data_IF_780426290788
#
_entry.id   IF_780426290788
#
_cell.length_a   1.000
_cell.length_b   1.000
_cell.length_c   1.000
_cell.angle_alpha   90.00
_cell.angle_beta   90.00
_cell.angle_gamma   90.00
#
_symmetry.space_group_name_H-M   'P 1'
#
loop_
_entity.id
_entity.type
_entity.pdbx_description
1 polymer ?
#
# COMPACT_ATOMS: atom_id res chain seq x y z
N UNK A 1 -4.62 22.92 -23.35
CA UNK A 1 -4.70 22.61 -24.66
C UNK A 1 -5.35 21.07 -24.49
N UNK A 2 -6.30 20.75 -25.20
CA UNK A 2 -6.89 19.21 -24.88
C UNK A 2 -6.38 19.11 -26.29
N UNK A 3 -5.43 17.95 -25.71
CA UNK A 3 -4.99 16.53 -26.46
C UNK A 3 -5.73 16.15 -27.60
N UNK A 4 -6.34 16.37 -28.46
CA UNK A 4 -6.92 16.04 -29.69
C UNK A 4 -6.24 14.18 -30.17
N UNK A 5 -6.40 13.41 -29.66
CA UNK A 5 -6.11 11.44 -30.63
C UNK A 5 -6.65 11.65 -31.52
N UNK A 6 -5.61 11.40 -32.47
CA UNK A 6 -6.71 11.02 -33.61
C UNK A 6 -6.85 9.71 -33.92
N UNK A 7 -7.93 8.90 -33.92
CA UNK A 7 -8.08 7.47 -34.00
C UNK A 7 -7.04 6.59 -34.97
N UNK A 8 -6.23 5.80 -34.45
CA UNK A 8 -5.37 4.99 -35.42
C UNK A 8 -6.11 4.31 -35.80
N UNK A 9 -5.70 3.60 -37.04
CA UNK A 9 -5.98 2.52 -37.89
C UNK A 9 -6.70 1.21 -37.32
N UNK A 10 -7.80 0.83 -37.38
CA UNK A 10 -8.36 -0.51 -37.03
C UNK A 10 -7.46 -2.01 -36.89
N UNK A 11 -6.44 -1.98 -36.77
CA UNK A 11 -5.53 -3.60 -36.30
C UNK A 11 -5.24 -3.71 -35.05
N UNK A 12 -5.99 -4.82 -35.19
CA UNK A 12 -5.74 -5.66 -33.77
C UNK A 12 -4.45 -5.88 -33.18
N UNK A 13 -4.44 -5.07 -31.80
CA UNK A 13 -3.31 -5.04 -31.30
C UNK A 13 -2.71 -6.29 -30.77
N UNK A 14 -1.68 -6.57 -31.20
CA UNK A 14 -0.79 -7.88 -30.96
C UNK A 14 -0.39 -8.54 -29.27
N UNK A 15 -0.80 -7.14 -28.62
CA UNK A 15 -0.16 -7.56 -27.45
C UNK A 15 -1.30 -8.33 -26.58
N UNK A 16 -0.74 -8.87 -25.36
CA UNK A 16 -1.46 -9.76 -24.51
C UNK A 16 -1.58 -9.22 -23.36
N UNK A 17 -3.16 -9.32 -22.93
CA UNK A 17 -3.39 -8.38 -21.49
C UNK A 17 -4.05 -9.39 -20.42
N UNK A 18 -3.48 -9.34 -19.85
CA UNK A 18 -3.99 -10.20 -18.59
C UNK A 18 -4.53 -8.89 -17.21
N UNK A 19 -5.97 -8.99 -17.24
CA UNK A 19 -6.75 -8.24 -16.49
C UNK A 19 -6.40 -8.92 -15.24
N UNK A 20 -6.56 -8.53 -13.59
CA UNK A 20 -6.62 -8.97 -12.29
C UNK A 20 -7.52 -8.33 -11.50
N UNK A 21 -8.60 -9.04 -11.02
CA UNK A 21 -9.82 -8.60 -10.32
C UNK A 21 -9.90 -9.36 -9.53
N UNK A 22 -9.95 -8.63 -8.13
CA UNK A 22 -10.10 -9.13 -6.68
C UNK A 22 -11.05 -9.04 -6.23
N UNK A 23 -11.82 -10.41 -5.45
CA UNK A 23 -12.93 -10.75 -5.12
C UNK A 23 -13.27 -10.88 -3.49
N UNK A 24 -13.48 -9.62 -2.90
CA UNK A 24 -13.21 -9.37 -1.29
C UNK A 24 -14.38 -9.48 -0.86
N UNK A 25 -15.73 -9.01 -1.35
CA UNK A 25 -17.39 -8.89 -1.01
C UNK A 25 -18.39 -9.08 -1.91
N UNK A 26 -19.45 -9.81 -1.28
CA UNK A 26 -20.63 -9.89 -1.80
C UNK A 26 -20.84 -9.26 -3.01
N UNK A 27 -20.93 -7.56 -3.06
CA UNK A 27 -21.03 -6.48 -3.63
C UNK A 27 -20.08 -6.77 -4.89
N UNK A 28 -19.33 -6.99 -5.00
CA UNK A 28 -17.89 -6.92 -6.57
C UNK A 28 -18.42 -8.42 -6.89
N UNK A 29 -18.96 -9.37 -6.33
CA UNK A 29 -19.26 -10.66 -6.42
C UNK A 29 -20.73 -10.90 -7.65
N UNK A 30 -21.63 -9.67 -7.51
CA UNK A 30 -22.72 -9.44 -7.99
C UNK A 30 -22.56 -8.42 -9.46
N UNK A 31 -21.33 -7.74 -9.14
CA UNK A 31 -20.80 -6.90 -10.38
C UNK A 31 -20.11 -7.83 -11.27
N UNK A 32 -19.72 -8.65 -10.74
CA UNK A 32 -18.57 -9.76 -11.91
C UNK A 32 -19.03 -10.23 -13.12
N UNK A 33 -19.98 -10.13 -13.42
CA UNK A 33 -21.01 -10.57 -14.96
C UNK A 33 -20.89 -9.67 -15.89
N UNK A 34 -21.13 -8.21 -15.41
CA UNK A 34 -21.21 -7.13 -15.96
C UNK A 34 -19.70 -6.29 -15.76
N UNK A 35 -18.89 -6.44 -14.96
CA UNK A 35 -17.94 -6.32 -14.90
C UNK A 35 -16.79 -7.52 -15.79
N UNK A 36 -16.96 -8.48 -15.93
CA UNK A 36 -16.34 -8.98 -17.47
C UNK A 36 -17.08 -8.59 -18.53
N UNK A 37 -18.54 -8.58 -18.93
CA UNK A 37 -18.81 -8.26 -20.39
C UNK A 37 -18.40 -7.13 -20.70
N UNK A 38 -18.63 -5.95 -19.56
CA UNK A 38 -17.60 -5.20 -20.23
C UNK A 38 -15.98 -4.95 -21.00
N UNK A 39 -15.26 -5.35 -19.81
CA UNK A 39 -14.15 -5.43 -20.50
C UNK A 39 -13.81 -6.40 -21.31
N UNK A 40 -14.67 -7.60 -21.66
CA UNK A 40 -14.44 -8.54 -22.63
C UNK A 40 -15.34 -7.76 -23.79
N UNK A 41 -15.82 -7.18 -23.98
CA UNK A 41 -16.31 -6.21 -25.07
C UNK A 41 -15.36 -5.34 -25.84
N UNK A 42 -14.17 -4.47 -24.72
CA UNK A 42 -13.22 -3.79 -25.10
C UNK A 42 -12.22 -4.12 -25.11
N UNK A 43 -11.81 -5.20 -24.36
CA UNK A 43 -11.11 -6.42 -25.07
C UNK A 43 -10.43 -7.08 -26.54
N UNK A 44 -11.55 -7.47 -27.01
CA UNK A 44 -11.85 -8.56 -27.98
C UNK A 44 -12.15 -7.75 -29.00
N UNK A 45 -12.43 -6.49 -29.14
CA UNK A 45 -12.24 -5.32 -30.15
C UNK A 45 -10.74 -4.94 -30.59
N UNK A 46 -9.88 -4.89 -29.03
CA UNK A 46 -8.61 -3.93 -29.38
C UNK A 46 -7.47 -4.96 -29.16
N UNK A 47 -7.40 -6.45 -28.33
CA UNK A 47 -6.73 -6.95 -28.78
C UNK A 47 -6.69 -8.59 -29.15
N UNK A 48 -5.71 -8.92 -29.10
CA UNK A 48 -5.97 -10.50 -30.21
C UNK A 48 -5.93 -11.74 -29.16
N UNK A 49 -5.17 -11.27 -27.95
CA UNK A 49 -5.24 -12.08 -27.05
C UNK A 49 -4.94 -11.31 -25.44
N UNK A 50 -6.32 -11.98 -24.33
CA UNK A 50 -6.03 -11.81 -23.37
C UNK A 50 -6.50 -12.70 -22.47
N UNK A 51 -6.77 -12.50 -21.13
CA UNK A 51 -6.76 -13.37 -20.14
C UNK A 51 -7.66 -12.56 -18.72
N UNK A 52 -8.27 -13.14 -17.89
CA UNK A 52 -8.83 -12.84 -16.88
C UNK A 52 -8.05 -13.28 -16.02
N UNK A 53 -7.71 -12.77 -14.44
CA UNK A 53 -6.69 -13.69 -13.68
C UNK A 53 -7.91 -12.67 -12.33
N UNK A 54 -9.20 -13.45 -11.85
CA UNK A 54 -10.12 -13.27 -10.67
C UNK A 54 -9.51 -13.92 -9.65
N UNK A 55 -9.18 -13.35 -8.77
CA UNK A 55 -8.85 -13.97 -6.94
C UNK A 55 -9.82 -14.02 -6.05
N UNK A 56 -10.54 -14.90 -5.54
CA UNK A 56 -11.61 -14.94 -5.08
C UNK A 56 -10.58 -15.00 -2.96
N UNK A 57 -11.07 -14.07 -2.52
CA UNK A 57 -10.26 -13.57 -1.55
C UNK A 57 -11.34 -13.89 -0.24
N UNK A 58 -11.85 -14.88 -0.14
CA UNK A 58 -13.04 -15.10 1.17
C UNK A 58 -14.39 -15.00 0.88
N UNK A 59 -14.73 -14.88 -0.75
CA UNK A 59 -16.04 -15.22 -1.19
C UNK A 59 -16.58 -16.17 -1.41
N UNK A 60 -17.78 -16.83 -1.46
CA UNK A 60 -18.52 -17.63 -1.19
C UNK A 60 -18.16 -18.22 -2.82
N UNK A 61 -17.59 -19.73 -3.29
CA UNK A 61 -17.23 -19.97 -4.37
C UNK A 61 -18.33 -20.29 -5.31
N UNK A 62 -19.74 -20.87 -4.87
CA UNK A 62 -20.80 -21.27 -5.55
C UNK A 62 -21.45 -19.98 -6.15
N UNK A 63 -20.92 -18.72 -5.39
CA UNK A 63 -21.84 -17.56 -6.20
C UNK A 63 -21.02 -17.28 -6.97
N UNK A 64 -19.70 -17.08 -6.98
CA UNK A 64 -18.66 -17.16 -7.81
C UNK A 64 -19.01 -17.70 -9.52
N UNK A 65 -19.10 -18.54 -9.19
CA UNK A 65 -19.48 -19.97 -10.50
C UNK A 65 -20.92 -19.44 -10.66
N UNK A 66 -22.10 -19.43 -9.95
CA UNK A 66 -23.18 -18.95 -10.45
C UNK A 66 -23.12 -17.39 -11.39
N UNK A 67 -22.16 -16.53 -11.46
CA UNK A 67 -22.49 -15.67 -11.79
C UNK A 67 -21.40 -15.33 -13.32
N UNK A 68 -20.37 -16.40 -13.16
CA UNK A 68 -19.66 -16.54 -14.13
C UNK A 68 -20.15 -18.02 -15.46
N UNK A 69 -21.24 -18.75 -14.69
CA UNK A 69 -21.82 -19.56 -15.78
C UNK A 69 -22.28 -19.05 -17.18
N UNK A 70 -23.45 -18.30 -16.45
CA UNK A 70 -24.33 -17.72 -17.73
C UNK A 70 -23.79 -16.94 -18.68
N UNK A 71 -22.21 -16.85 -18.92
CA UNK A 71 -21.36 -15.98 -19.34
C UNK A 71 -21.31 -16.40 -20.85
N UNK A 72 -20.98 -16.39 -21.87
CA UNK A 72 -20.53 -16.97 -23.28
C UNK A 72 -19.08 -17.57 -22.87
N UNK A 73 -19.37 -19.04 -24.05
CA UNK A 73 -18.15 -19.85 -23.84
C UNK A 73 -16.40 -19.49 -24.22
N UNK A 74 -16.58 -18.25 -25.26
CA UNK A 74 -15.28 -17.41 -25.90
C UNK A 74 -14.71 -16.65 -24.46
N UNK A 75 -15.64 -16.10 -23.44
CA UNK A 75 -15.40 -15.39 -22.61
C UNK A 75 -15.08 -16.34 -21.36
N UNK A 76 -15.65 -17.07 -21.00
CA UNK A 76 -15.40 -18.13 -20.25
C UNK A 76 -14.19 -18.62 -20.12
N UNK A 77 -13.82 -19.26 -21.26
CA UNK A 77 -12.36 -20.11 -21.51
C UNK A 77 -11.49 -19.18 -21.49
N UNK A 78 -10.76 -17.89 -21.23
CA UNK A 78 -10.36 -16.78 -20.87
C UNK A 78 -10.30 -16.47 -19.47
N UNK A 79 -10.82 -16.62 -18.73
CA UNK A 79 -11.39 -16.83 -16.98
C UNK A 79 -10.64 -17.83 -16.05
N UNK A 80 -9.78 -17.08 -15.31
CA UNK A 80 -9.11 -18.41 -14.41
C UNK A 80 -9.01 -17.58 -12.96
N UNK A 81 -9.58 -18.45 -11.97
CA UNK A 81 -10.20 -17.97 -10.61
C UNK A 81 -9.23 -18.90 -9.68
N UNK A 82 -8.61 -17.60 -8.83
CA UNK A 82 -8.10 -18.63 -8.15
C UNK A 82 -8.29 -18.53 -6.60
N UNK A 83 -8.52 -19.12 -5.87
CA UNK A 83 -9.15 -19.12 -4.28
C UNK A 83 -7.67 -19.43 -3.59
N UNK A 84 -8.03 -18.03 -3.07
CA UNK A 84 -7.08 -18.21 -1.71
C UNK A 84 -7.70 -19.19 -0.45
N UNK A 85 -6.87 -19.65 -0.08
CA UNK A 85 -7.15 -20.74 1.31
C UNK A 85 -7.53 -20.15 2.50
N UNK A 86 -7.56 -18.65 2.87
CA UNK A 86 -7.90 -17.67 3.73
C UNK A 86 -7.79 -16.33 3.36
N UNK A 87 -9.12 -15.62 3.91
CA UNK A 87 -8.74 -14.25 3.67
C UNK A 87 -7.60 -13.35 3.87
N UNK A 88 -6.78 -12.38 3.15
CA UNK A 88 -5.68 -11.89 3.59
C UNK A 88 -6.02 -10.70 2.94
N UNK A 89 -5.32 -9.64 3.42
CA UNK A 89 -5.34 -7.89 2.77
C UNK A 89 -5.39 -7.82 0.87
N UNK A 90 -6.06 -6.67 0.85
CA UNK A 90 -6.03 -6.26 -0.72
C UNK A 90 -4.97 -6.54 -1.62
N UNK A 91 -3.84 -5.87 -0.87
CA UNK A 91 -2.63 -5.71 -1.62
C UNK A 91 -1.65 -7.64 -2.01
N UNK A 92 -1.93 -7.89 -0.74
CA UNK A 92 -1.33 -9.15 -1.13
C UNK A 92 -2.34 -10.45 -2.04
N UNK A 93 -3.49 -9.93 -1.76
CA UNK A 93 -4.15 -11.12 -3.07
C UNK A 93 -4.14 -10.05 -4.32
N UNK A 94 -4.22 -8.84 -4.59
CA UNK A 94 -3.73 -8.16 -5.86
C UNK A 94 -2.60 -9.36 -6.36
N UNK A 95 -1.85 -9.27 -5.28
CA UNK A 95 -0.26 -9.68 -5.53
C UNK A 95 -0.67 -11.26 -6.16
N UNK A 96 -1.55 -12.22 -5.30
CA UNK A 96 -1.73 -13.31 -6.11
C UNK A 96 -2.07 -13.39 -7.74
N UNK A 97 -3.15 -12.23 -7.75
CA UNK A 97 -3.10 -12.20 -9.24
C UNK A 97 -1.99 -11.86 -10.11
N UNK A 98 -0.88 -11.05 -9.41
CA UNK A 98 -0.23 -10.15 -10.63
C UNK A 98 1.01 -11.71 -10.70
N UNK A 99 0.84 -12.47 -9.92
CA UNK A 99 1.73 -13.69 -10.18
C UNK A 99 1.70 -14.66 -11.06
N UNK A 100 0.02 -14.95 -11.10
CA UNK A 100 -0.60 -16.08 -12.11
C UNK A 100 -0.72 -15.21 -13.30
N UNK A 101 -0.76 -14.00 -13.43
CA UNK A 101 -0.64 -12.83 -14.60
C UNK A 101 0.23 -13.38 -16.25
N UNK A 102 0.38 -13.73 -17.43
CA UNK A 102 1.10 -14.07 -18.10
C UNK A 102 1.16 -12.83 -19.51
N UNK A 103 0.31 -12.06 -19.38
CA UNK A 103 0.50 -11.32 -20.57
C UNK A 103 1.57 -10.35 -20.49
N UNK A 104 2.11 -10.01 -21.38
CA UNK A 104 2.76 -8.47 -21.80
C UNK A 104 2.74 -7.23 -21.34
N UNK A 105 1.57 -7.02 -20.82
CA UNK A 105 0.70 -5.94 -19.82
C UNK A 105 0.03 -6.82 -18.90
N UNK A 106 -0.04 -6.67 -17.66
CA UNK A 106 -0.89 -6.97 -16.74
C UNK A 106 -1.94 -5.68 -16.22
N UNK A 107 -3.26 -5.60 -15.88
CA UNK A 107 -4.24 -4.51 -15.51
C UNK A 107 -3.95 -5.42 -14.49
N UNK A 108 -4.30 -4.29 -13.20
CA UNK A 108 -5.20 -4.89 -12.05
C UNK A 108 -6.16 -3.67 -12.14
N UNK A 109 -7.63 -4.29 -12.21
CA UNK A 109 -8.42 -3.30 -12.31
C UNK A 109 -9.71 -3.58 -11.60
N UNK A 110 -9.82 -2.28 -10.91
CA UNK A 110 -11.15 -2.50 -9.61
C UNK A 110 -12.67 -2.41 -10.07
N UNK A 111 -13.45 -2.69 -9.61
CA UNK A 111 -14.81 -2.82 -9.79
C UNK A 111 -15.36 -1.30 -9.79
N UNK A 112 -14.62 -0.66 -8.91
CA UNK A 112 -15.30 0.90 -9.20
C UNK A 112 -15.12 1.78 -10.67
N UNK A 113 -14.89 1.25 -11.71
CA UNK A 113 -14.49 1.31 -12.75
C UNK A 113 -15.29 0.29 -14.10
N UNK A 114 -15.97 -0.45 -13.21
CA UNK A 114 -17.03 -1.11 -14.31
C UNK A 114 -17.63 -0.69 -15.38
N UNK A 115 -17.91 0.75 -15.32
CA UNK A 115 -18.97 1.59 -16.45
C UNK A 115 -17.49 1.96 -17.18
N UNK A 116 -16.33 2.16 -16.92
CA UNK A 116 -15.28 2.63 -17.97
C UNK A 116 -14.21 1.35 -18.20
N UNK A 117 -14.79 0.37 -18.94
CA UNK A 117 -14.00 -0.53 -19.47
C UNK A 117 -12.50 -0.19 -20.21
N UNK A 118 -12.82 0.87 -21.51
CA UNK A 118 -12.22 1.56 -21.68
C UNK A 118 -10.78 2.47 -21.31
N UNK A 119 -10.86 2.80 -20.18
CA UNK A 119 -9.28 2.85 -19.17
C UNK A 119 -8.23 2.17 -19.43
N UNK A 120 -8.94 0.72 -20.18
CA UNK A 120 -7.78 -0.51 -19.86
C UNK A 120 -6.72 0.10 -21.46
N UNK A 121 -7.72 0.43 -22.18
CA UNK A 121 -6.80 0.86 -23.27
C UNK A 121 -6.25 1.76 -23.29
N UNK A 122 -6.83 3.00 -22.74
CA UNK A 122 -5.95 4.51 -22.47
C UNK A 122 -4.84 4.07 -22.07
N UNK A 123 -5.29 3.22 -20.96
CA UNK A 123 -3.37 3.26 -20.10
C UNK A 123 -2.46 2.45 -20.97
N UNK A 124 -3.09 1.56 -21.57
CA UNK A 124 -2.27 0.69 -22.73
C UNK A 124 -1.35 1.67 -23.58
N UNK A 125 -2.08 2.60 -24.19
CA UNK A 125 -2.04 3.55 -25.25
C UNK A 125 -1.05 4.37 -24.87
N UNK A 126 -0.79 4.81 -23.22
CA UNK A 126 -0.56 5.88 -22.57
C UNK A 126 0.97 4.96 -22.26
N UNK A 127 1.23 3.56 -22.34
CA UNK A 127 1.97 3.09 -21.71
C UNK A 127 2.84 2.57 -23.22
N UNK A 128 2.66 2.84 -24.35
CA UNK A 128 3.21 2.55 -25.46
C UNK A 128 3.74 4.08 -25.70
N UNK A 129 3.95 5.37 -25.18
CA UNK A 129 4.70 6.27 -25.06
C UNK A 129 6.39 5.99 -24.10
N UNK A 130 6.11 4.57 -23.85
CA UNK A 130 7.59 4.45 -22.94
C UNK A 130 7.57 4.37 -21.41
N UNK A 131 5.88 4.11 -20.82
CA UNK A 131 5.75 4.09 -19.97
C UNK A 131 5.60 2.92 -19.14
N UNK A 132 6.23 2.21 -17.85
CA UNK A 132 6.16 0.85 -17.62
C UNK A 132 4.83 0.50 -16.47
N UNK A 133 4.59 1.27 -16.20
CA UNK A 133 3.28 1.64 -14.92
C UNK A 133 2.42 3.23 -15.54
N UNK A 134 1.00 2.53 -15.51
CA UNK A 134 0.33 3.15 -15.85
C UNK A 134 -0.98 3.49 -14.46
N UNK A 135 -1.14 4.32 -13.96
CA UNK A 135 -2.14 4.36 -12.80
C UNK A 135 -3.53 5.71 -13.09
N UNK A 136 -4.37 4.67 -12.51
CA UNK A 136 -5.79 5.78 -12.31
C UNK A 136 -5.16 7.23 -11.09
N UNK A 137 -5.55 8.15 -11.30
CA UNK A 137 -5.04 9.29 -10.23
C UNK A 137 -6.81 10.01 -10.12
N UNK A 138 -6.90 9.99 -8.74
CA UNK A 138 -8.35 10.44 -8.41
C UNK A 138 -7.86 11.97 -8.10
N UNK A 139 -9.05 12.77 -8.02
CA UNK A 139 -8.87 13.83 -7.67
C UNK A 139 -9.27 14.62 -6.85
N UNK A 140 -10.29 13.38 -5.77
CA UNK A 140 -10.96 13.50 -4.45
C UNK A 140 -10.93 12.29 -3.77
N UNK A 141 -10.62 12.40 -2.34
CA UNK A 141 -10.77 11.18 -1.32
C UNK A 141 -11.80 11.64 -0.47
N UNK A 142 -12.57 10.45 -0.51
CA UNK A 142 -13.58 10.11 0.45
C UNK A 142 -13.22 9.93 2.37
N UNK A 143 -12.65 10.97 2.92
CA UNK A 143 -12.27 10.55 4.42
C UNK A 143 -12.60 11.37 5.69
N UNK A 144 -12.64 10.70 6.88
CA UNK A 144 -13.15 11.30 7.63
C UNK A 144 -12.03 12.32 8.45
N UNK A 145 -13.01 13.76 8.60
CA UNK A 145 -11.66 14.59 9.57
C UNK A 145 -10.29 14.05 10.59
N UNK A 146 -10.78 12.56 11.35
CA UNK A 146 -9.77 12.05 11.73
C UNK A 146 -8.34 11.76 10.68
N UNK A 147 -9.14 10.11 9.39
CA UNK A 147 -8.29 9.95 9.01
C UNK A 147 -7.94 10.84 7.94
N UNK A 148 -8.30 11.74 7.42
CA UNK A 148 -7.68 13.16 6.57
C UNK A 148 -6.30 13.48 7.22
N UNK A 149 -5.97 13.60 8.89
CA UNK A 149 -5.19 14.27 9.34
C UNK A 149 -4.30 12.95 9.53
N UNK A 150 -4.51 11.86 10.16
CA UNK A 150 -3.88 10.42 9.64
C UNK A 150 -2.74 10.07 8.79
N UNK A 151 -3.72 10.57 7.34
CA UNK A 151 -3.34 10.46 5.77
C UNK A 151 -2.49 11.28 5.88
N UNK A 152 -2.53 12.82 6.27
CA UNK A 152 -1.56 13.82 6.16
C UNK A 152 -0.51 13.65 6.84
N UNK A 153 -0.33 13.12 7.85
CA UNK A 153 0.96 12.87 8.59
C UNK A 153 1.71 11.82 8.07
N UNK A 154 1.12 10.57 7.56
CA UNK A 154 1.66 9.50 6.97
C UNK A 154 2.29 9.58 5.87
N UNK A 155 1.73 10.67 5.04
CA UNK A 155 2.15 10.81 3.63
C UNK A 155 3.39 11.90 3.97
N UNK A 156 3.27 12.66 4.61
CA UNK A 156 4.39 13.33 4.90
C UNK A 156 5.51 12.92 5.72
N UNK A 157 5.43 11.72 6.50
CA UNK A 157 6.79 11.24 6.60
C UNK A 157 7.34 10.28 5.86
N UNK A 158 6.20 9.42 4.92
CA UNK A 158 6.95 9.37 3.29
C UNK A 158 7.53 10.13 2.72
N UNK A 159 6.88 11.32 2.41
CA UNK A 159 7.48 11.82 1.32
C UNK A 159 8.86 12.80 2.21
N UNK A 160 9.05 12.96 3.55
CA UNK A 160 10.23 13.52 4.14
C UNK A 160 11.13 12.63 4.32
N UNK A 161 11.02 11.10 4.72
CA UNK A 161 11.87 10.63 5.26
C UNK A 161 12.33 9.18 4.73
N UNK A 162 11.30 8.95 3.30
CA UNK A 162 11.62 7.88 1.82
C UNK A 162 12.09 8.77 0.97
N UNK A 163 12.46 7.91 0.30
CA UNK A 163 13.30 8.21 -1.09
C UNK A 163 12.37 7.71 -2.41
N UNK A 164 11.09 7.10 -1.61
CA UNK A 164 9.97 6.72 -2.61
C UNK A 164 9.19 7.88 -3.23
N UNK A 165 8.69 8.28 -4.27
CA UNK A 165 8.09 9.12 -4.74
C UNK A 165 6.75 7.78 -5.09
N UNK A 166 5.83 7.99 -3.56
CA UNK A 166 4.45 7.73 -3.73
C UNK A 166 3.48 8.84 -4.01
N UNK A 167 2.38 8.17 -4.74
CA UNK A 167 1.83 9.40 -5.37
C UNK A 167 0.38 9.00 -4.38
N UNK A 168 -0.18 9.74 -2.96
CA UNK A 168 -1.18 9.24 -2.39
C UNK A 168 -2.80 9.06 -3.08
N UNK A 169 -2.99 9.79 -4.19
CA UNK A 169 -4.05 9.71 -5.04
C UNK A 169 -4.37 9.15 -5.91
N UNK A 170 -3.29 7.81 -5.85
CA UNK A 170 -3.30 6.71 -6.53
C UNK A 170 -4.30 5.78 -6.52
N UNK A 171 -5.32 5.35 -7.51
CA UNK A 171 -5.77 4.05 -7.68
C UNK A 171 -5.10 2.83 -7.13
N UNK A 172 -5.74 1.40 -6.73
CA UNK A 172 -5.05 0.35 -7.05
C UNK A 172 -5.25 -0.37 -8.82
N UNK A 173 -5.98 0.39 -9.41
CA UNK A 173 -6.09 0.27 -10.79
C UNK A 173 -5.23 0.88 -12.06
N UNK A 174 -4.46 -0.29 -12.35
CA UNK A 174 -3.45 0.18 -13.18
C UNK A 174 -2.42 -1.00 -14.15
N UNK A 175 -2.09 -0.24 -15.00
CA UNK A 175 -1.20 -1.06 -16.12
C UNK A 175 0.22 -1.37 -15.69
N UNK A 176 0.85 -2.35 -15.80
CA UNK A 176 2.03 -3.10 -15.60
C UNK A 176 2.65 -3.51 -16.37
N UNK A 177 4.36 -3.04 -17.34
CA UNK A 177 4.83 -3.86 -18.33
C UNK A 177 5.19 -5.66 -17.93
N UNK A 178 5.27 -6.41 -18.48
CA UNK A 178 6.31 -7.03 -18.19
C UNK A 178 7.34 -7.55 -17.17
N UNK A 179 8.41 -6.25 -17.86
CA UNK A 179 9.32 -6.29 -17.08
C UNK A 179 9.38 -5.45 -15.90
N UNK A 180 8.24 -4.61 -15.43
CA UNK A 180 8.44 -3.96 -14.54
C UNK A 180 7.35 -4.85 -13.57
N UNK A 181 6.56 -5.59 -14.04
CA UNK A 181 5.98 -6.80 -13.24
C UNK A 181 7.44 -7.65 -12.56
N UNK A 182 7.43 -8.62 -13.20
CA UNK A 182 8.78 -9.33 -13.13
C UNK A 182 9.81 -8.80 -11.98
N UNK A 183 9.91 -7.78 -11.86
CA UNK A 183 11.37 -6.86 -11.02
C UNK A 183 9.94 -6.63 -9.86
N UNK A 184 8.75 -6.38 -9.41
CA UNK A 184 8.06 -6.05 -8.76
C UNK A 184 7.61 -7.83 -8.04
N UNK A 185 7.57 -8.62 -8.61
CA UNK A 185 7.20 -9.83 -8.15
C UNK A 185 8.94 -10.64 -7.62
N UNK A 186 9.67 -10.27 -7.85
CA UNK A 186 11.71 -10.88 -7.19
C UNK A 186 11.71 -9.67 -5.88
N UNK A 187 10.39 -8.41 -5.74
CA UNK A 187 10.54 -8.27 -4.53
C UNK A 187 9.83 -8.82 -3.39
N UNK A 188 10.01 -10.10 -3.09
CA UNK A 188 9.64 -10.81 -2.02
C UNK A 188 9.65 -10.57 -0.78
N UNK A 189 9.46 -8.73 -0.27
CA UNK A 189 9.19 -8.29 0.95
C UNK A 189 8.02 -8.60 1.74
N UNK A 190 8.21 -9.36 2.78
CA UNK A 190 6.71 -9.12 3.90
C UNK A 190 6.52 -7.88 4.00
N UNK A 191 6.46 -6.68 2.73
CA UNK A 191 5.79 -5.82 2.77
C UNK A 191 4.37 -5.34 2.62
N UNK A 192 3.24 -4.86 3.02
CA UNK A 192 2.23 -5.19 3.40
C UNK A 192 1.42 -3.90 2.73
N UNK A 193 2.56 -3.09 2.19
CA UNK A 193 1.82 -1.64 1.20
C UNK A 193 2.00 -1.83 -0.56
N UNK A 194 2.01 -2.33 -1.44
CA UNK A 194 1.68 -2.48 -2.32
C UNK A 194 2.42 -1.28 -3.15
N UNK A 195 1.53 -0.17 -2.44
CA UNK A 195 1.87 1.39 -3.60
C UNK A 195 3.20 1.76 -3.43
N UNK A 196 4.22 1.13 -2.25
CA UNK A 196 5.22 1.53 -1.82
C UNK A 196 6.46 0.88 -2.95
N UNK A 197 5.89 -0.63 -3.27
CA UNK A 197 6.96 -1.46 -3.72
C UNK A 197 6.81 -1.09 -5.26
N UNK A 198 5.51 -0.91 -6.06
CA UNK A 198 5.65 0.02 -6.67
C UNK A 198 6.29 1.21 -7.15
N UNK A 199 6.52 1.71 -6.29
CA UNK A 199 7.31 3.13 -6.53
C UNK A 199 8.97 2.87 -6.08
N UNK A 200 9.16 1.57 -5.20
CA UNK A 200 10.78 0.80 -4.99
C UNK A 200 11.25 0.23 -6.41
N UNK A 201 10.27 -0.23 -7.57
CA UNK A 201 11.20 -0.84 -8.96
C UNK A 201 11.78 0.09 -9.08
N UNK A 202 10.97 1.48 -9.41
CA UNK A 202 12.10 2.29 -9.86
C UNK A 202 11.56 2.61 -11.45
N UNK A 203 10.62 2.10 -12.42
CA UNK A 203 10.24 1.71 -13.48
C UNK A 203 9.56 3.61 -13.97
N UNK A 204 9.60 3.83 -14.87
CA UNK A 204 8.46 5.35 -15.97
C UNK A 204 7.49 4.88 -15.04
N UNK A 205 6.82 5.98 -14.60
CA UNK A 205 5.38 5.99 -14.29
C UNK A 205 4.45 7.29 -14.99
N UNK A 206 3.34 7.25 -15.26
CA UNK A 206 2.64 7.66 -15.89
C UNK A 206 0.96 7.51 -14.59
N UNK A 207 0.60 8.96 -15.06
CA UNK A 207 -1.00 8.64 -14.67
C UNK A 207 -2.59 9.73 -15.47
N UNK A 208 -3.47 8.77 -15.54
CA UNK A 208 -4.70 9.64 -15.77
C UNK A 208 -5.77 10.15 -14.66
N UNK A 209 -5.96 10.81 -15.27
CA UNK A 209 -6.94 11.70 -13.70
C UNK A 209 -8.42 11.01 -13.95
N UNK A 210 -8.67 10.84 -12.73
CA UNK A 210 -9.91 9.99 -12.95
C UNK A 210 -11.04 11.10 -12.23
N UNK A 211 -12.94 10.91 -12.11
CA UNK A 211 -12.97 11.56 -11.21
C UNK A 211 -13.68 10.56 -10.16
N UNK A 212 -13.67 9.54 -10.10
CA UNK A 212 -14.01 8.64 -9.13
C UNK A 212 -13.23 8.94 -7.84
N UNK A 213 -13.52 8.88 -6.68
CA UNK A 213 -12.84 9.27 -5.47
C UNK A 213 -12.06 8.24 -4.70
N UNK A 214 -11.37 8.04 -4.41
CA UNK A 214 -10.45 6.58 -3.94
C UNK A 214 -11.09 6.82 -2.26
N UNK A 215 -11.36 5.62 -2.15
CA UNK A 215 -12.82 5.17 -1.13
C UNK A 215 -11.72 4.14 -0.12
N UNK A 216 -11.78 4.32 1.67
CA UNK A 216 -11.14 3.86 2.48
C UNK A 216 -11.34 2.72 1.87
N UNK A 217 -10.77 1.69 2.14
CA UNK A 217 -11.10 -0.17 2.22
C UNK A 217 -11.94 -0.22 3.76
N UNK A 218 -13.02 -0.19 3.21
CA UNK A 218 -14.60 -0.55 4.35
C UNK A 218 -14.54 -1.70 4.81
N UNK A 219 -13.18 -2.44 4.49
CA UNK A 219 -13.48 -4.05 5.30
C UNK A 219 -12.09 -3.76 6.67
N UNK A 220 -11.28 -2.64 6.71
CA UNK A 220 -10.41 -2.53 7.51
C UNK A 220 -10.82 -1.83 8.35
N UNK A 221 -10.54 -2.55 9.84
CA UNK A 221 -10.89 -1.35 11.12
C UNK A 221 -9.68 -0.52 11.55
N UNK A 222 -9.74 0.32 11.68
CA UNK A 222 -8.86 1.85 12.36
C UNK A 222 -7.87 1.23 12.73
N UNK A 223 -7.95 0.45 13.74
CA UNK A 223 -6.65 -0.09 14.32
C UNK A 223 -5.70 -1.44 13.26
N UNK A 224 -6.64 -2.10 12.45
CA UNK A 224 -5.80 -2.66 11.48
C UNK A 224 -4.79 -1.02 10.60
N UNK A 225 -5.66 -0.47 10.09
CA UNK A 225 -5.26 0.68 9.19
C UNK A 225 -3.85 1.29 9.36
N UNK A 226 -4.14 1.69 11.26
CA UNK A 226 -3.09 2.14 12.10
C UNK A 226 -1.98 1.43 11.51
N UNK A 227 -2.06 -0.03 12.13
CA UNK A 227 -0.78 -1.08 12.10
C UNK A 227 0.01 -0.74 10.54
N UNK A 228 -0.94 -1.13 9.52
CA UNK A 228 -0.30 -1.25 8.37
C UNK A 228 0.08 0.45 8.49
N UNK A 229 0.51 1.31 8.24
CA UNK A 229 0.89 2.39 8.32
C UNK A 229 1.90 2.93 9.21
N UNK A 230 2.05 2.19 10.64
CA UNK A 230 3.10 2.38 10.96
C UNK A 230 4.50 1.10 10.73
N UNK A 231 3.90 -0.07 10.16
CA UNK A 231 4.79 -1.18 9.20
C UNK A 231 5.30 -0.13 7.96
N UNK A 232 4.28 0.10 7.59
CA UNK A 232 4.83 0.76 5.86
C UNK A 232 5.80 2.25 6.32
N UNK A 233 5.44 2.72 7.48
CA UNK A 233 6.68 3.74 8.10
C UNK A 233 7.96 2.77 8.31
N UNK A 234 7.97 2.02 9.35
CA UNK A 234 9.18 1.28 9.48
C UNK A 234 9.78 1.08 8.52
N UNK A 235 9.23 -0.14 7.67
CA UNK A 235 9.61 -0.68 6.33
C UNK A 235 10.30 0.34 5.31
N UNK A 236 9.75 1.28 5.31
CA UNK A 236 9.91 2.53 3.68
C UNK A 236 10.97 3.56 4.36
N UNK A 237 11.13 3.60 5.52
CA UNK A 237 11.44 5.36 5.75
C UNK A 237 12.43 5.01 7.07
N UNK A 238 13.44 6.10 7.00
CA UNK A 238 14.32 6.27 8.44
C UNK A 238 13.61 7.24 9.52
N UNK A 239 12.36 7.59 9.29
CA UNK A 239 12.13 8.28 10.28
C UNK A 239 11.99 7.96 11.97
N UNK A 240 11.71 7.00 12.17
CA UNK A 240 11.79 6.03 13.31
C UNK A 240 13.53 5.73 13.83
N UNK A 241 14.36 5.49 13.44
CA UNK A 241 15.52 6.23 13.32
C UNK A 241 15.75 7.36 13.86
N UNK A 242 15.44 8.00 13.09
CA UNK A 242 15.70 9.76 13.17
C UNK A 242 15.03 10.04 14.62
N UNK A 243 13.62 9.75 14.96
CA UNK A 243 13.00 10.05 15.51
C UNK A 243 13.56 9.77 17.31
N UNK A 244 14.13 8.48 17.23
CA UNK A 244 15.03 7.47 18.58
C UNK A 244 16.53 8.67 18.48
N UNK A 245 16.86 9.05 17.56
CA UNK A 245 18.77 9.83 17.60
C UNK A 245 17.84 11.16 18.17
N UNK A 246 16.59 12.24 17.86
CA UNK A 246 16.51 13.44 18.54
C UNK A 246 16.19 13.11 20.43
N UNK A 247 15.39 11.85 20.42
CA UNK A 247 15.06 11.48 21.61
C UNK A 247 16.17 11.04 23.03
N UNK A 248 17.15 10.70 21.90
CA UNK A 248 18.33 10.40 22.56
C UNK A 248 19.31 11.37 22.76
N UNK A 249 19.44 12.52 22.11
CA UNK A 249 20.08 13.80 21.98
C UNK A 249 19.24 14.57 22.98
N UNK A 250 18.15 14.72 23.10
CA UNK A 250 17.16 15.45 23.96
C UNK A 250 17.64 14.60 25.63
N UNK A 251 17.81 13.61 25.78
CA UNK A 251 17.94 12.68 26.59
C UNK A 251 19.48 13.07 27.42
N UNK A 252 19.96 13.36 26.36
CA UNK A 252 21.67 13.92 26.94
C UNK A 252 21.57 14.91 27.27
N UNK A 253 21.26 15.74 26.66
CA UNK A 253 20.66 17.46 26.96
C UNK A 253 20.26 17.94 28.44
N UNK A 254 18.74 16.88 28.69
CA UNK A 254 18.34 16.79 30.11
C UNK A 254 19.46 16.53 31.28
N UNK A 255 20.35 15.40 30.75
CA UNK A 255 21.06 14.73 31.77
C UNK A 255 22.42 16.00 31.80
N UNK A 256 22.80 16.37 30.61
CA UNK A 256 24.09 17.80 30.70
C UNK A 256 23.46 18.62 31.97
N UNK A 257 22.06 18.92 31.35
CA UNK A 257 21.81 20.41 32.53
C UNK A 257 21.17 19.89 33.79
N UNK A 258 20.74 18.95 34.17
CA UNK A 258 20.48 18.16 35.52
C UNK A 258 21.88 17.88 36.25
N UNK A 259 22.81 17.33 35.83
CA UNK A 259 24.27 17.39 36.53
C UNK A 259 24.44 18.68 36.49
N UNK A 260 24.62 19.37 35.98
CA UNK A 260 25.20 20.96 35.92
C UNK A 260 23.80 21.89 37.39
N UNK A 261 23.19 21.53 37.03
CA UNK A 261 22.37 22.03 38.28
C UNK A 261 22.27 21.03 39.67
N UNK A 262 23.04 19.84 39.82
CA UNK A 262 23.14 19.56 40.82
C UNK A 262 24.49 19.77 41.38
N UNK A 263 25.28 19.80 40.39
CA UNK A 263 26.58 20.54 40.99
C UNK A 263 26.80 22.40 41.58
N UNK A 264 25.90 22.87 40.82
CA UNK A 264 25.38 24.24 40.70
C UNK A 264 24.91 24.61 42.69
N UNK A 265 23.82 23.54 42.34
CA UNK A 265 23.10 23.50 43.95
C UNK A 265 24.30 22.84 45.18
N UNK A 266 24.91 21.93 45.00
CA UNK A 266 25.83 21.65 45.89
C UNK A 266 27.12 22.52 46.31
N UNK A 267 27.56 23.41 45.25
CA UNK A 267 28.51 24.87 45.33
C UNK A 267 27.62 25.59 45.94
N UNK A 268 26.52 26.20 45.52
CA UNK A 268 26.05 27.43 45.85
C UNK A 268 24.82 27.47 46.68
N UNK A 269 24.15 26.99 46.97
CA UNK A 269 22.47 26.46 47.29
C UNK A 269 21.78 26.96 46.33
N UNK A 270 21.91 27.61 45.32
CA UNK A 270 21.60 28.00 44.45
C UNK A 270 20.90 27.44 43.20
N UNK A 271 19.91 27.14 42.98
CA UNK A 271 19.21 25.95 41.77
C UNK A 271 19.75 26.83 40.27
N UNK A 272 19.34 26.24 39.16
CA UNK A 272 19.45 27.08 37.88
C UNK A 272 18.23 28.04 37.40
N UNK A 273 17.10 28.57 38.17
CA UNK A 273 16.46 29.19 38.34
C UNK A 273 16.83 30.37 39.32
N UNK A 274 17.80 30.00 40.24
CA UNK A 274 17.72 30.81 41.39
C UNK A 274 17.25 30.93 43.04
N UNK A 275 16.99 29.90 42.15
CA UNK A 275 15.91 29.55 44.06
C UNK A 275 17.06 28.92 45.31
N UNK A 276 16.80 29.07 46.11
CA UNK A 276 17.93 28.61 46.95
C UNK A 276 16.68 27.14 47.53
N UNK A 277 17.62 26.17 47.52
CA UNK A 277 17.37 24.60 47.93
C UNK A 277 18.09 24.41 49.03
N UNK A 278 17.39 23.90 49.99
CA UNK A 278 17.81 22.92 50.66
C UNK A 278 18.68 21.59 50.37
N UNK A 279 19.56 21.05 50.40
CA UNK A 279 19.69 20.08 50.22
C UNK A 279 18.94 18.37 50.23
N UNK A 280 18.04 18.63 51.13
CA UNK A 280 17.25 17.43 51.70
C UNK A 280 16.04 17.56 50.71
N UNK A 281 15.43 18.64 49.21
CA UNK A 281 14.48 18.54 48.74
C UNK A 281 14.43 17.79 47.69
N UNK A 282 15.95 17.20 46.95
CA UNK A 282 16.52 16.76 46.15
C UNK A 282 15.54 15.25 45.38
N UNK A 283 15.28 14.83 46.47
CA UNK A 283 14.28 13.68 46.52
C UNK A 283 13.21 13.67 45.51
N UNK A 284 12.64 14.54 45.73
CA UNK A 284 11.65 14.67 44.08
C UNK A 284 11.86 14.76 43.12
N UNK A 285 12.87 15.26 42.98
CA UNK A 285 13.28 15.77 41.72
C UNK A 285 14.25 14.43 40.69
N UNK A 286 14.84 13.88 41.82
CA UNK A 286 15.53 12.71 41.37
C UNK A 286 14.46 11.43 41.04
N UNK A 287 13.60 11.35 41.54
CA UNK A 287 12.17 10.45 41.25
C UNK A 287 11.53 10.72 40.21
N UNK A 288 11.14 12.18 40.09
CA UNK A 288 10.55 12.36 38.59
C UNK A 288 11.77 12.00 37.38
N UNK A 289 12.80 12.55 37.30
CA UNK A 289 13.98 12.52 36.18
C UNK A 289 14.14 10.64 36.19
N UNK A 290 14.31 9.87 37.01
CA UNK A 290 14.72 8.75 37.12
C UNK A 290 13.05 7.71 36.64
N UNK A 291 11.92 8.77 36.97
CA UNK A 291 10.61 7.99 36.27
C UNK A 291 10.34 8.52 34.67
N UNK A 292 11.17 9.76 34.54
CA UNK A 292 11.41 10.37 32.79
C UNK A 292 12.07 9.74 32.26
N UNK A 293 13.33 9.55 32.51
CA UNK A 293 14.83 8.20 31.78
C UNK A 293 13.78 6.77 31.77
N UNK A 294 13.34 6.27 32.74
CA UNK A 294 12.89 5.43 32.23
C UNK A 294 11.38 4.96 31.23
N UNK A 295 11.08 6.37 30.95
CA UNK A 295 9.75 6.05 30.48
C UNK A 295 10.18 6.16 28.97
N UNK A 296 11.76 7.13 28.79
CA UNK A 296 12.00 6.99 27.45
C UNK A 296 12.53 5.66 27.13
N UNK A 297 13.27 4.96 27.77
CA UNK A 297 13.56 3.78 27.84
C UNK A 297 13.07 2.86 27.14
N UNK A 298 11.94 2.53 27.84
CA UNK A 298 10.38 1.97 27.47
C UNK A 298 10.25 2.53 25.67
N UNK A 299 10.09 3.23 25.54
CA UNK A 299 9.53 4.33 24.28
C UNK A 299 10.90 3.57 23.69
N UNK A 300 11.98 3.55 23.47
CA UNK A 300 13.11 2.89 22.96
C UNK A 300 13.02 1.49 22.56
N UNK A 301 13.02 0.75 23.65
CA UNK A 301 12.73 -0.40 23.94
C UNK A 301 11.15 -1.14 23.01
N UNK A 302 10.28 0.01 23.26
CA UNK A 302 9.00 -0.10 22.61
C UNK A 302 9.64 -0.18 21.02
N UNK A 303 9.64 0.68 20.38
CA UNK A 303 10.37 0.86 18.76
C UNK A 303 11.26 -0.10 18.52
N UNK A 304 12.13 -0.51 19.26
CA UNK A 304 13.27 -1.77 19.07
C UNK A 304 12.28 -2.98 19.01
N UNK A 305 11.43 -3.15 19.41
CA UNK A 305 10.56 -4.59 19.49
C UNK A 305 9.87 -4.33 17.96
N UNK A 306 9.74 -3.48 17.91
CA UNK A 306 8.71 -3.18 15.96
C UNK A 306 9.62 -3.40 15.18
N UNK A 307 11.04 -3.09 15.36
CA UNK A 307 12.06 -3.60 13.92
C UNK A 307 12.55 -5.06 14.25
N UNK A 308 12.69 -5.41 15.43
CA UNK A 308 12.77 -6.57 15.81
C UNK A 308 11.73 -7.79 15.00
N UNK A 309 10.89 -7.40 15.34
CA UNK A 309 9.11 -8.31 14.99
C UNK A 309 9.25 -8.25 13.47
N UNK A 310 9.43 -6.61 12.43
CA UNK A 310 9.78 -6.94 10.84
C UNK A 310 10.81 -7.76 10.63
N UNK A 311 12.17 -7.89 11.22
CA UNK A 311 13.21 -8.55 11.20
C UNK A 311 13.13 -9.51 11.12
N UNK A 312 12.47 -10.84 11.84
CA UNK A 312 11.86 -11.29 12.09
C UNK A 312 10.88 -12.14 11.00
N UNK A 313 9.74 -11.59 11.19
CA UNK A 313 8.71 -11.57 10.13
C UNK A 313 9.35 -12.20 8.31
N UNK A 314 10.45 -10.73 8.18
CA UNK A 314 11.32 -11.38 6.94
C UNK A 314 12.31 -12.34 7.20
N UNK A 315 12.39 -12.65 8.11
CA UNK A 315 13.48 -13.95 8.36
C UNK A 315 12.77 -15.24 7.91
N UNK A 316 11.74 -14.84 8.68
CA UNK A 316 10.49 -16.44 8.64
C UNK A 316 10.04 -16.46 7.07
N UNK A 317 9.98 -16.10 6.14
CA UNK A 317 9.86 -15.67 4.88
C UNK A 317 8.56 -16.59 4.90
N UNK A 318 7.82 -16.23 5.39
CA UNK A 318 6.25 -17.02 5.06
C UNK A 318 5.56 -16.61 4.01
N UNK A 319 4.64 -17.37 3.13
CA UNK A 319 4.21 -16.85 1.70
C UNK A 319 3.27 -15.93 2.21
N UNK A 320 3.04 -15.09 1.08
CA UNK A 320 1.88 -13.73 1.57
C UNK A 320 0.56 -14.24 1.26
N UNK A 321 0.61 -15.28 0.58
CA UNK A 321 -0.74 -15.89 0.18
C UNK A 321 -0.32 -17.52 0.03
N UNK A 322 -1.29 -18.25 0.44
CA UNK A 322 -1.83 -19.26 -0.43
C UNK A 322 -3.09 -19.68 -1.11
N UNK A 323 -2.77 -20.63 -2.22
CA UNK A 323 -3.28 -20.52 -3.21
C UNK A 323 -4.02 -22.06 -2.94
N UNK A 324 -5.30 -22.37 -2.44
CA UNK A 324 -6.00 -23.51 -2.10
C UNK A 324 -6.66 -24.17 -3.77
N UNK A 325 -6.66 -23.83 -4.56
CA UNK A 325 -6.96 -24.11 -6.35
C UNK A 325 -6.96 -22.62 -7.32
N UNK A 326 -6.68 -23.56 -8.70
CA UNK A 326 -7.05 -23.05 -9.42
C UNK A 326 -8.09 -23.35 -10.49
N UNK A 327 -9.16 -22.78 -11.35
CA UNK A 327 -10.21 -23.28 -12.05
C UNK A 327 -9.89 -22.62 -12.98
N UNK A 328 -10.56 -23.22 -14.29
CA UNK A 328 -10.30 -22.65 -15.92
C UNK A 328 -12.06 -22.86 -16.04
N UNK A 329 -12.47 -22.01 -16.64
CA UNK A 329 -13.65 -22.03 -17.24
C UNK A 329 -14.41 -22.21 -18.85
#
# INVERSE_FOLDING_TARGET
>A
MPLTFAPMPTSVRQSFISIVGVLQSQHEVRQLADWLSGLYGELSFNFSHFEFVLVNNGCDLTSIEAAIHPLPEDLRKNIFLLNLSTKINRDNAILAGLDRANGDYTAVFEFDFLEKPALVTQMWELAQTGKDIVYLRAKERRLSLAQRLLYKIFYFILSRYSQLRIDPWGHHTRLISRRALNSLLRLRENSRYLKANYALVGYSTASIPVTEPLHPDQAVSFGEQFRTALVAVTSFTTFLRSLLLWIFVFSVLVAVVAIFNAVKVKLTNVDIFGEHVESLSGWAFLVVLMSVFFALTCLILYVMSIYLSNIYSEIKNRPLYIIESVRRF
#
